data_IF_163788301798
#
_entry.id   IF_163788301798
#
_cell.length_a   1.000
_cell.length_b   1.000
_cell.length_c   1.000
_cell.angle_alpha   90.00
_cell.angle_beta   90.00
_cell.angle_gamma   90.00
#
_symmetry.space_group_name_H-M   'P 1'
#
loop_
_entity.id
_entity.type
_entity.pdbx_description
1 polymer ?
#
# COMPACT_ATOMS: atom_id res chain seq x y z
N UNK A 1 11.21 4.54 -3.62
CA UNK A 1 10.86 3.25 -3.16
C UNK A 1 9.90 3.24 -2.02
N UNK A 2 8.94 1.98 -2.10
CA UNK A 2 8.38 2.24 -0.55
C UNK A 2 8.96 1.15 0.28
N UNK A 3 8.56 1.90 1.80
CA UNK A 3 9.53 1.34 2.93
C UNK A 3 8.55 1.19 4.11
N UNK A 4 8.87 0.80 5.04
CA UNK A 4 8.00 0.56 6.09
C UNK A 4 7.83 1.68 6.79
N UNK A 5 6.88 2.26 7.25
CA UNK A 5 6.10 3.30 7.52
C UNK A 5 6.04 4.60 6.84
N UNK A 6 6.28 4.11 5.46
CA UNK A 6 5.58 5.40 4.16
C UNK A 6 3.99 5.18 4.48
N UNK A 7 3.31 6.01 3.70
CA UNK A 7 1.79 5.96 3.59
C UNK A 7 1.59 5.96 1.77
N UNK A 8 0.92 5.25 1.74
CA UNK A 8 0.71 5.00 -0.04
C UNK A 8 -0.90 4.71 -0.12
N UNK A 9 -1.54 5.07 -1.72
CA UNK A 9 -2.24 5.11 -2.07
C UNK A 9 -1.94 3.72 -3.10
N UNK A 10 -3.56 3.40 -3.06
CA UNK A 10 -3.89 2.54 -4.68
C UNK A 10 -4.20 3.03 -5.82
N UNK A 11 -3.50 2.71 -6.82
CA UNK A 11 -3.50 2.80 -8.08
C UNK A 11 -3.11 1.97 -9.21
N UNK A 12 -4.03 2.22 -10.18
CA UNK A 12 -3.59 1.38 -11.19
C UNK A 12 -4.69 -0.05 -11.29
N UNK A 13 -4.95 -0.30 -9.96
CA UNK A 13 -5.83 -1.56 -9.99
C UNK A 13 -6.97 -1.25 -9.91
N UNK A 14 -7.96 -2.89 -10.02
CA UNK A 14 -9.59 -2.52 -10.15
C UNK A 14 -9.97 -1.83 -8.53
N UNK A 15 -8.73 -1.91 -7.62
CA UNK A 15 -9.82 -1.62 -6.36
C UNK A 15 -9.10 -0.20 -6.32
N UNK A 16 -8.69 0.58 -7.40
CA UNK A 16 -8.07 1.69 -7.29
C UNK A 16 -9.94 3.03 -6.79
N UNK A 17 -10.59 2.71 -7.59
CA UNK A 17 -12.13 3.77 -7.03
C UNK A 17 -12.22 3.29 -5.82
N UNK A 18 -12.31 1.90 -5.63
CA UNK A 18 -12.49 1.51 -4.42
C UNK A 18 -11.47 1.86 -2.76
N UNK A 19 -11.10 2.25 -3.27
CA UNK A 19 -10.41 2.89 -2.04
C UNK A 19 -9.54 4.22 -2.25
N UNK A 20 -9.96 4.84 -3.20
CA UNK A 20 -9.55 6.21 -3.84
C UNK A 20 -9.07 7.23 -2.35
N UNK A 21 -9.91 7.55 -1.54
CA UNK A 21 -9.88 8.27 -0.52
C UNK A 21 -9.08 7.54 0.85
N UNK A 22 -8.44 6.72 0.40
CA UNK A 22 -8.24 5.81 1.83
C UNK A 22 -6.41 6.07 1.34
N UNK A 23 -5.55 6.51 2.43
CA UNK A 23 -4.10 6.06 2.96
C UNK A 23 -4.16 5.01 3.77
N UNK A 24 -3.02 4.11 2.97
CA UNK A 24 -2.73 3.29 3.93
C UNK A 24 -1.29 3.07 4.70
N UNK A 25 -1.16 2.94 5.52
CA UNK A 25 0.58 2.95 6.11
C UNK A 25 1.06 1.87 5.64
N UNK A 26 2.49 1.97 5.40
CA UNK A 26 3.01 0.08 5.00
C UNK A 26 3.32 -0.39 6.57
N UNK A 27 3.20 -1.28 6.39
CA UNK A 27 3.53 -1.96 7.69
C UNK A 27 4.50 -2.89 7.65
N UNK A 28 5.04 -3.54 7.00
CA UNK A 28 6.31 -4.46 6.56
C UNK A 28 7.56 -3.56 5.46
N UNK A 29 8.83 -3.81 5.77
CA UNK A 29 9.21 -4.14 4.23
C UNK A 29 9.14 -4.50 3.58
N UNK A 30 9.23 -4.56 1.57
CA UNK A 30 9.19 -4.88 0.80
C UNK A 30 9.65 -6.46 0.34
N UNK A 31 8.90 -7.21 0.33
CA UNK A 31 9.59 -8.94 0.12
C UNK A 31 8.74 -9.01 -1.14
N UNK A 32 8.99 -10.16 -1.58
CA UNK A 32 8.78 -11.00 -2.79
C UNK A 32 7.83 -12.02 -2.36
N UNK A 33 6.65 -12.30 -3.32
CA UNK A 33 6.24 -13.38 -3.32
C UNK A 33 5.69 -13.95 -4.73
N UNK A 34 6.06 -14.81 -5.09
CA UNK A 34 5.67 -14.88 -6.45
C UNK A 34 6.18 -14.52 -7.38
N UNK A 35 7.37 -13.57 -7.25
CA UNK A 35 7.93 -12.87 -8.48
C UNK A 35 7.32 -11.43 -8.30
N UNK A 36 6.63 -11.43 -7.21
CA UNK A 36 5.78 -9.99 -7.40
C UNK A 36 6.54 -9.36 -5.78
N UNK A 37 6.99 -7.90 -6.19
CA UNK A 37 7.29 -7.30 -4.69
C UNK A 37 5.72 -6.89 -3.85
N UNK A 38 6.08 -7.20 -2.80
CA UNK A 38 5.17 -6.66 -1.87
C UNK A 38 5.03 -6.18 -0.40
N UNK A 39 3.98 -5.62 0.27
CA UNK A 39 4.09 -4.89 1.18
C UNK A 39 2.76 -5.34 2.30
N UNK A 40 2.70 -5.05 3.29
CA UNK A 40 1.87 -5.43 4.09
C UNK A 40 1.37 -4.07 4.77
N UNK A 41 0.28 -3.76 4.09
CA UNK A 41 -0.35 -2.37 4.60
C UNK A 41 -1.86 -2.37 5.39
N UNK A 42 -2.55 -0.92 5.99
CA UNK A 42 -3.43 -0.87 6.85
C UNK A 42 -4.07 0.55 6.39
N UNK A 43 -5.24 0.66 6.31
CA UNK A 43 -6.01 1.59 5.81
C UNK A 43 -5.90 1.97 7.41
N UNK A 44 -5.70 3.99 7.39
CA UNK A 44 -6.16 3.87 8.77
C UNK A 44 -7.21 4.16 9.20
N UNK A 45 -8.35 4.76 8.29
CA UNK A 45 -9.70 5.52 8.62
C UNK A 45 -10.74 4.02 8.49
N UNK A 46 -10.61 2.87 7.79
CA UNK A 46 -11.39 1.74 7.72
C UNK A 46 -10.99 0.76 7.92
N UNK A 47 -9.62 0.78 8.82
CA UNK A 47 -9.05 -0.74 9.52
C UNK A 47 -8.75 -1.39 8.46
N UNK A 48 -9.33 -1.73 7.44
CA UNK A 48 -8.57 -2.80 6.59
C UNK A 48 -7.40 -2.75 6.53
N UNK A 49 -6.95 -4.00 6.25
CA UNK A 49 -5.29 -4.90 6.24
C UNK A 49 -5.38 -5.18 5.51
N UNK A 50 -4.24 -5.49 4.72
CA UNK A 50 -3.86 -6.37 3.58
C UNK A 50 -2.37 -7.05 4.15
N UNK A 51 -3.21 -7.86 4.97
CA UNK A 51 -1.43 -8.70 5.75
C UNK A 51 -1.05 -9.81 4.84
N UNK A 52 -1.45 -10.14 3.46
CA UNK A 52 -1.07 -11.34 2.91
C UNK A 52 0.01 -10.64 1.65
N UNK A 53 0.00 -9.16 1.91
CA UNK A 53 0.84 -8.81 1.02
C UNK A 53 0.14 -7.79 -0.42
N UNK A 54 0.60 -6.71 -0.65
CA UNK A 54 -0.44 -6.00 -1.96
C UNK A 54 0.51 -5.62 -2.71
N UNK A 55 0.65 -5.72 -4.06
CA UNK A 55 1.92 -5.32 -4.68
C UNK A 55 2.10 -4.27 -5.07
N UNK A 56 3.36 -3.88 -4.77
CA UNK A 56 4.02 -2.26 -5.13
C UNK A 56 3.59 -1.46 -6.25
N UNK A 57 3.61 -2.36 -7.38
CA UNK A 57 3.22 -1.56 -8.99
C UNK A 57 1.85 -1.27 -8.41
N UNK A 58 0.91 -1.30 -7.93
CA UNK A 58 -0.16 -1.22 -7.87
C UNK A 58 -0.50 0.32 -6.73
N UNK A 59 1.41 0.56 -6.04
CA UNK A 59 0.98 1.31 -5.08
C UNK A 59 1.35 3.16 -5.17
N UNK A 60 1.39 3.89 -4.76
CA UNK A 60 1.83 5.56 -4.90
C UNK A 60 2.24 6.09 -3.82
N UNK A 61 3.60 6.14 -3.96
CA UNK A 61 3.30 7.44 -2.07
C UNK A 61 3.12 8.52 -2.39
N UNK A 62 2.48 9.18 -0.85
CA UNK A 62 1.79 10.13 -0.56
C UNK A 62 2.24 10.89 0.59
N UNK A 63 2.06 12.19 0.46
CA UNK A 63 2.03 12.88 2.02
C UNK A 63 3.73 13.08 2.58
N UNK A 64 4.26 13.42 1.19
CA UNK A 64 5.57 14.00 1.80
C UNK A 64 5.49 15.17 1.89
N UNK A 65 5.20 15.30 2.11
CA UNK A 65 5.53 16.36 2.34
C UNK A 65 5.69 16.84 3.34
N UNK A 66 5.91 16.73 3.13
CA UNK A 66 6.43 17.21 3.76
C UNK A 66 6.43 17.29 4.27
#
# INVERSE_FOLDING_TARGET
MINKGDKVIIVGSAEEDKYKDCIFEVLSEPYNICGSTVVKMKCRETGKYFGGGYSIDFLRRVGDEK
#
